data_IF_576232057023
#
_entry.id   IF_576232057023
#
_cell.length_a   1.000
_cell.length_b   1.000
_cell.length_c   1.000
_cell.angle_alpha   90.00
_cell.angle_beta   90.00
_cell.angle_gamma   90.00
#
_symmetry.space_group_name_H-M   'P 1'
#
loop_
_entity.id
_entity.type
_entity.pdbx_description
1 polymer ?
#
# COMPACT_ATOMS: atom_id res chain seq x y z
N UNK A 1 1.31 -42.63 15.08
CA UNK A 1 0.89 -41.48 16.06
C UNK A 1 1.73 -39.94 15.25
N UNK A 2 0.62 -39.34 14.53
CA UNK A 2 0.62 -38.41 13.71
C UNK A 2 0.58 -37.50 14.59
N UNK A 3 1.43 -36.18 15.04
CA UNK A 3 1.08 -35.24 15.82
C UNK A 3 0.71 -34.54 14.40
N UNK A 4 -0.32 -33.91 14.68
CA UNK A 4 -0.60 -32.43 14.36
C UNK A 4 -0.04 -31.36 15.13
N UNK A 5 0.54 -31.05 13.80
CA UNK A 5 0.91 -28.72 14.64
C UNK A 5 -0.31 -28.73 13.95
N UNK A 6 -1.47 -27.80 14.58
CA UNK A 6 -1.88 -26.87 14.38
C UNK A 6 -1.27 -25.70 14.74
N UNK A 7 -0.49 -25.04 13.50
CA UNK A 7 -0.44 -23.71 13.48
C UNK A 7 -1.60 -22.56 13.22
N UNK A 8 -2.23 -22.61 14.36
CA UNK A 8 -3.26 -21.16 14.52
C UNK A 8 -1.61 -19.74 14.29
N UNK A 9 -2.21 -19.01 12.94
CA UNK A 9 -1.40 -18.12 12.80
C UNK A 9 -0.82 -17.64 11.24
N UNK A 10 -1.97 -18.36 10.19
CA UNK A 10 -1.91 -18.60 9.34
C UNK A 10 -2.72 -16.84 8.55
N UNK A 11 -2.21 -15.96 8.08
CA UNK A 11 -3.16 -14.92 7.61
C UNK A 11 -4.50 -15.16 6.99
N UNK A 12 -5.36 -14.71 7.78
CA UNK A 12 -6.92 -14.70 7.57
C UNK A 12 -7.60 -13.93 6.51
N UNK A 13 -7.11 -13.61 5.65
CA UNK A 13 -7.04 -13.18 4.25
C UNK A 13 -5.63 -12.81 3.30
N UNK A 14 -5.51 -13.92 2.39
CA UNK A 14 -4.31 -13.71 1.39
C UNK A 14 -4.48 -12.52 0.22
N UNK A 15 -3.64 -11.85 -0.04
CA UNK A 15 -3.25 -10.79 -0.86
C UNK A 15 -3.00 -11.71 -2.35
N UNK A 16 -3.98 -10.97 -3.14
CA UNK A 16 -3.17 -11.61 -4.56
C UNK A 16 -2.89 -10.46 -5.45
N UNK A 17 -2.33 -11.22 -6.36
CA UNK A 17 -1.85 -10.34 -7.77
C UNK A 17 -2.02 -10.43 -8.78
N UNK A 18 -2.05 -9.89 -9.57
CA UNK A 18 -2.82 -10.16 -11.19
C UNK A 18 -2.34 -8.93 -12.04
N UNK A 19 -1.53 -9.30 -13.01
CA UNK A 19 -1.11 -8.90 -14.14
C UNK A 19 -1.99 -8.51 -14.93
N UNK A 20 -2.50 -7.03 -15.47
CA UNK A 20 -3.93 -7.11 -16.54
C UNK A 20 -3.15 -6.43 -17.93
N UNK A 21 -3.14 -7.44 -18.79
CA UNK A 21 -2.17 -6.96 -20.15
C UNK A 21 -0.91 -6.55 -20.17
N UNK A 22 0.10 -5.78 -20.52
CA UNK A 22 1.57 -5.87 -20.40
C UNK A 22 2.16 -4.78 -19.82
N UNK A 23 0.89 -3.61 -19.33
CA UNK A 23 0.96 -2.48 -18.58
C UNK A 23 0.18 -1.98 -16.75
N UNK A 24 -0.30 -3.13 -16.59
CA UNK A 24 -1.55 -2.24 -15.48
C UNK A 24 -0.73 -3.77 -14.41
N UNK A 25 -1.31 -3.45 -13.03
CA UNK A 25 -0.37 -4.54 -12.07
C UNK A 25 -2.14 -4.36 -11.26
N UNK A 26 -2.92 -5.31 -10.64
CA UNK A 26 -3.87 -5.29 -9.82
C UNK A 26 -3.27 -6.25 -8.86
N UNK A 27 -3.56 -5.36 -7.47
CA UNK A 27 -2.93 -6.31 -5.88
C UNK A 27 -4.32 -6.19 -5.58
N UNK A 28 -4.89 -7.10 -4.62
CA UNK A 28 -6.51 -7.09 -3.61
C UNK A 28 -5.95 -8.11 -2.21
N UNK A 29 -6.60 -7.26 -1.81
CA UNK A 29 -6.53 -8.29 -0.07
C UNK A 29 -7.56 -7.26 0.45
N UNK A 30 -8.87 -8.75 1.48
CA UNK A 30 -9.77 -7.96 2.02
C UNK A 30 -8.93 -7.66 3.27
N UNK A 31 -9.45 -6.66 3.95
CA UNK A 31 -9.42 -6.42 5.77
C UNK A 31 -10.37 -6.88 6.41
N UNK A 32 -10.18 -7.26 7.81
CA UNK A 32 -11.11 -7.23 8.59
C UNK A 32 -11.74 -6.09 9.87
N UNK A 33 -11.89 -4.96 8.75
CA UNK A 33 -12.33 -3.45 8.90
C UNK A 33 -12.73 -2.56 8.04
N UNK A 34 -13.71 -1.53 8.19
CA UNK A 34 -14.76 -0.81 7.58
C UNK A 34 -13.93 0.17 6.95
N UNK A 35 -14.16 0.49 5.53
CA UNK A 35 -13.54 1.09 4.79
C UNK A 35 -13.17 2.55 5.62
N UNK A 36 -13.84 2.84 6.32
CA UNK A 36 -13.02 4.37 6.99
C UNK A 36 -11.89 4.19 7.78
N UNK A 37 -11.41 2.86 8.65
CA UNK A 37 -10.38 2.35 9.27
C UNK A 37 -9.20 2.38 8.25
N UNK A 38 -9.27 1.48 7.45
CA UNK A 38 -8.68 1.38 6.01
C UNK A 38 -8.26 2.94 5.92
N UNK A 39 -8.85 3.57 5.43
CA UNK A 39 -8.94 4.43 4.63
C UNK A 39 -7.85 5.26 5.52
N UNK A 40 -8.09 5.74 7.11
CA UNK A 40 -7.53 6.28 7.86
C UNK A 40 -6.07 5.80 7.86
N UNK A 41 -5.52 4.74 7.42
CA UNK A 41 -4.57 3.68 7.85
C UNK A 41 -3.78 4.36 6.33
N UNK A 42 -3.84 4.79 5.67
CA UNK A 42 -4.03 5.25 4.35
C UNK A 42 -3.71 6.90 3.92
N UNK A 43 -4.64 7.35 5.09
CA UNK A 43 -4.49 9.10 4.44
C UNK A 43 -3.44 9.86 6.07
N UNK A 44 -3.56 9.17 7.33
CA UNK A 44 -2.81 9.65 8.01
C UNK A 44 -1.57 9.23 7.81
N UNK A 45 -0.74 9.72 7.63
CA UNK A 45 0.91 10.14 7.99
C UNK A 45 0.74 9.14 9.27
N UNK A 46 0.93 9.40 10.37
CA UNK A 46 1.42 8.92 11.07
C UNK A 46 0.75 7.13 11.75
N UNK A 47 -0.27 6.53 10.47
CA UNK A 47 -0.42 5.77 10.82
C UNK A 47 0.37 5.00 9.35
N UNK A 48 0.46 5.58 8.20
CA UNK A 48 0.80 5.00 6.93
C UNK A 48 2.42 4.75 7.44
N UNK A 49 3.35 5.23 7.93
CA UNK A 49 4.31 5.01 8.25
C UNK A 49 4.58 4.08 8.93
N UNK A 50 4.03 3.63 9.78
CA UNK A 50 3.73 1.96 10.31
C UNK A 50 3.71 0.92 9.52
N UNK A 51 3.08 0.77 8.19
CA UNK A 51 3.00 -0.27 7.25
C UNK A 51 3.64 0.03 6.11
N UNK A 52 4.08 0.80 5.64
CA UNK A 52 4.35 1.19 3.97
C UNK A 52 5.85 0.63 3.61
N UNK A 53 6.40 0.85 4.67
CA UNK A 53 8.14 0.28 4.75
C UNK A 53 7.99 -1.29 4.97
N UNK A 54 8.46 -2.27 3.85
CA UNK A 54 8.33 -3.44 4.12
C UNK A 54 9.93 -3.81 5.45
N UNK A 55 8.99 -4.68 6.11
CA UNK A 55 9.99 -4.66 7.24
C UNK A 55 11.03 -6.04 6.63
N UNK A 56 11.08 -6.29 5.50
CA UNK A 56 11.61 -7.83 4.91
C UNK A 56 13.27 -6.85 4.41
N UNK A 57 13.26 -5.30 4.54
CA UNK A 57 14.45 -4.75 3.25
C UNK A 57 15.11 -3.91 4.97
N UNK A 58 16.37 -4.27 5.03
CA UNK A 58 16.69 -4.20 6.51
C UNK A 58 17.73 -2.86 6.25
N UNK A 59 17.39 -1.56 7.20
CA UNK A 59 18.10 -0.36 7.26
C UNK A 59 16.66 0.43 6.48
N UNK A 60 15.81 -0.01 5.75
CA UNK A 60 14.47 0.90 5.07
C UNK A 60 14.05 1.62 6.56
N UNK A 61 13.99 2.61 6.33
CA UNK A 61 13.34 3.45 7.47
C UNK A 61 12.34 4.99 6.64
N UNK A 62 11.22 5.42 6.58
CA UNK A 62 10.55 6.27 6.01
C UNK A 62 10.79 7.72 7.11
N UNK A 63 11.84 8.25 6.77
CA UNK A 63 12.33 9.71 8.19
C UNK A 63 11.24 10.96 7.58
N UNK A 64 10.38 11.05 6.72
CA UNK A 64 9.42 12.13 5.97
C UNK A 64 8.28 11.60 5.79
N UNK A 65 7.25 11.67 6.11
CA UNK A 65 6.29 11.36 5.37
C UNK A 65 5.06 12.79 5.51
N UNK A 66 4.99 13.03 4.01
CA UNK A 66 3.85 14.38 3.94
C UNK A 66 2.96 13.99 3.37
N UNK A 67 1.40 13.84 3.84
CA UNK A 67 0.34 13.77 2.71
C UNK A 67 -0.58 14.23 2.93
N UNK A 68 -0.70 15.12 1.72
CA UNK A 68 -2.36 16.28 2.21
C UNK A 68 -3.17 15.48 0.87
N UNK A 69 -3.83 14.50 1.57
CA UNK A 69 -4.82 13.56 0.94
C UNK A 69 -5.95 14.09 0.65
N UNK A 70 -6.19 15.02 -0.15
CA UNK A 70 -7.32 15.33 -0.94
C UNK A 70 -6.82 15.48 -2.52
N UNK A 71 -7.73 15.89 -3.59
CA UNK A 71 -7.66 16.10 -4.76
C UNK A 71 -7.16 17.54 -4.44
N UNK A 72 -6.43 17.32 -5.78
CA UNK A 72 -5.20 18.67 -6.15
C UNK A 72 -4.11 18.66 -4.94
N UNK A 73 -4.01 17.78 -3.87
CA UNK A 73 -2.76 17.71 -2.51
C UNK A 73 -1.82 17.30 -3.40
N UNK A 74 -0.41 17.16 -2.47
CA UNK A 74 0.58 16.50 -3.04
C UNK A 74 1.01 15.33 -1.68
N UNK A 75 2.01 14.70 -1.87
CA UNK A 75 2.36 13.90 -1.09
C UNK A 75 4.14 13.93 -1.87
N UNK A 76 4.95 13.50 -0.05
CA UNK A 76 6.71 13.33 -0.50
C UNK A 76 6.78 12.41 0.66
N UNK A 77 7.14 11.74 0.20
CA UNK A 77 8.30 10.28 1.22
C UNK A 77 9.61 10.77 1.11
N UNK A 78 10.26 10.27 2.09
CA UNK A 78 11.85 10.14 2.14
C UNK A 78 12.02 9.09 2.98
N UNK A 79 12.99 8.38 2.10
CA UNK A 79 13.29 6.95 2.88
C UNK A 79 14.97 6.89 2.90
N UNK A 80 15.62 6.49 3.94
CA UNK A 80 16.92 6.62 4.38
C UNK A 80 17.22 5.01 4.03
N UNK A 81 17.97 4.26 3.76
CA UNK A 81 18.82 3.11 3.63
C UNK A 81 20.04 2.62 4.59
N UNK A 82 20.25 2.68 5.71
CA UNK A 82 20.82 2.71 6.96
C UNK A 82 22.20 3.92 6.54
N UNK A 83 22.03 4.95 5.81
CA UNK A 83 23.48 5.61 5.38
C UNK A 83 22.86 7.48 5.97
N UNK A 84 23.44 7.79 5.34
CA UNK A 84 23.07 9.80 5.26
C UNK A 84 22.54 10.01 4.31
N UNK A 85 22.07 9.19 2.88
CA UNK A 85 21.68 9.32 1.48
C UNK A 85 20.27 9.26 1.68
N UNK A 86 19.26 9.87 1.12
CA UNK A 86 18.03 9.90 1.36
C UNK A 86 17.11 9.69 -0.15
N UNK A 87 16.11 8.79 -0.42
CA UNK A 87 15.49 8.92 -1.88
C UNK A 87 14.22 9.04 -1.68
N UNK A 88 13.70 10.26 -2.65
CA UNK A 88 12.82 11.02 -2.14
C UNK A 88 11.48 9.94 -3.45
N UNK A 89 10.07 9.74 -2.99
CA UNK A 89 8.98 9.54 -3.68
C UNK A 89 8.00 10.78 -3.62
N UNK A 90 7.48 11.08 -4.65
CA UNK A 90 6.68 12.25 -4.42
C UNK A 90 5.73 12.61 -5.79
N UNK A 91 4.79 13.19 -5.79
CA UNK A 91 3.41 13.12 -6.50
C UNK A 91 2.49 14.02 -6.01
N UNK A 92 1.32 14.07 -6.83
CA UNK A 92 -0.23 14.54 -7.18
C UNK A 92 -1.41 13.57 -7.07
N UNK A 93 -1.65 13.63 -5.87
CA UNK A 93 -3.16 13.07 -6.19
C UNK A 93 -4.04 13.94 -6.40
N UNK A 94 -4.49 13.12 -7.97
CA UNK A 94 -5.44 13.22 -8.82
C UNK A 94 -7.42 13.40 -8.48
N UNK A 95 -7.08 12.24 -7.74
CA UNK A 95 -8.39 12.09 -7.03
C UNK A 95 -8.65 11.33 -5.86
N UNK A 96 -9.84 11.96 -4.93
CA UNK A 96 -9.38 11.78 -3.32
C UNK A 96 -11.03 11.65 -3.26
N UNK A 97 -11.71 10.54 -2.78
CA UNK A 97 -13.21 10.43 -2.68
C UNK A 97 -12.97 9.62 -1.09
N UNK A 98 -13.19 10.32 0.02
CA UNK A 98 -13.01 9.50 1.14
C UNK A 98 -13.68 8.32 1.78
N UNK A 99 -13.11 7.82 2.38
CA UNK A 99 -13.53 6.16 2.00
C UNK A 99 -13.68 5.06 1.01
N UNK A 100 -13.63 5.59 -0.16
CA UNK A 100 -13.51 4.79 -1.95
C UNK A 100 -12.98 4.44 -2.17
N UNK A 101 -11.81 5.73 -2.44
CA UNK A 101 -10.74 5.93 -3.77
C UNK A 101 -9.75 7.18 -3.06
N UNK A 102 -8.78 6.79 -3.49
CA UNK A 102 -7.44 7.68 -3.46
C UNK A 102 -6.99 7.12 -5.02
N UNK A 103 -6.36 8.28 -5.73
CA UNK A 103 -5.43 8.27 -7.07
C UNK A 103 -4.44 9.07 -6.78
N UNK A 104 -3.71 8.83 -7.35
CA UNK A 104 -2.32 9.69 -7.18
C UNK A 104 -1.05 9.59 -8.46
N UNK A 105 -0.21 10.22 -8.56
CA UNK A 105 0.99 9.78 -9.38
C UNK A 105 2.39 9.36 -8.93
N UNK A 106 2.81 8.30 -9.71
CA UNK A 106 3.95 8.24 -8.57
C UNK A 106 5.56 9.29 -8.50
N UNK A 107 5.51 9.41 -9.58
CA UNK A 107 6.30 11.02 -9.92
C UNK A 107 5.65 12.52 -10.36
N UNK A 108 6.26 13.67 -9.48
CA UNK A 108 6.28 14.76 -10.20
C UNK A 108 5.34 15.03 -11.92
N UNK A 109 6.38 14.24 -12.79
CA UNK A 109 5.61 14.14 -13.84
C UNK A 109 4.87 13.49 -14.70
N UNK A 110 3.96 13.45 -15.75
CA UNK A 110 3.16 12.50 -16.23
C UNK A 110 3.82 11.42 -16.84
N UNK A 111 5.32 11.12 -16.47
CA UNK A 111 6.22 9.97 -17.36
C UNK A 111 5.97 8.76 -16.10
N UNK A 112 5.68 8.90 -14.80
CA UNK A 112 4.84 8.05 -14.03
C UNK A 112 4.12 7.27 -13.87
N UNK A 113 4.00 5.90 -13.35
CA UNK A 113 2.70 5.09 -13.19
C UNK A 113 1.65 5.90 -11.84
N UNK A 114 0.48 5.54 -12.33
CA UNK A 114 -0.74 6.36 -11.68
C UNK A 114 -1.28 5.00 -11.07
N UNK A 115 -1.53 5.10 -9.72
CA UNK A 115 -1.72 4.20 -8.57
C UNK A 115 -3.37 4.35 -8.50
N UNK A 116 -3.95 3.84 -7.83
CA UNK A 116 -5.42 4.39 -7.71
C UNK A 116 -5.89 2.76 -6.98
N UNK A 117 -6.14 3.36 -5.65
CA UNK A 117 -6.29 2.50 -4.21
C UNK A 117 -8.13 2.86 -4.19
N UNK A 118 -8.76 1.64 -4.36
CA UNK A 118 -10.50 1.90 -3.92
C UNK A 118 -10.41 1.08 -2.71
N UNK A 119 -11.86 1.20 -1.82
CA UNK A 119 -11.72 0.66 -0.86
C UNK A 119 -13.47 0.46 -0.78
N UNK A 120 -13.97 -1.12 -1.09
CA UNK A 120 -15.20 -1.79 -1.07
C UNK A 120 -15.92 -2.05 0.19
N UNK A 121 -16.61 -1.40 0.62
CA UNK A 121 -17.52 -2.59 1.79
C UNK A 121 -18.05 -3.38 1.30
N UNK A 122 -17.72 -4.39 2.28
CA UNK A 122 -18.32 -5.96 2.00
C UNK A 122 -19.32 -6.39 3.55
N UNK A 123 -19.45 -5.37 4.07
CA UNK A 123 -20.23 -5.18 5.16
C UNK A 123 -19.46 -5.65 6.49
N UNK A 124 -18.71 -4.63 6.92
CA UNK A 124 -17.87 -4.22 8.03
C UNK A 124 -16.71 -4.88 7.73
N UNK A 125 -16.00 -5.26 6.60
CA UNK A 125 -14.93 -5.52 5.90
C UNK A 125 -14.63 -4.56 4.75
N UNK A 126 -13.74 -4.54 4.19
CA UNK A 126 -13.04 -3.91 3.41
C UNK A 126 -12.19 -4.52 2.03
N UNK A 127 -12.72 -4.61 1.04
CA UNK A 127 -11.86 -5.39 -0.20
C UNK A 127 -11.48 -4.15 -0.37
N UNK A 128 -9.89 -3.91 -0.81
CA UNK A 128 -8.80 -3.05 -1.14
C UNK A 128 -8.27 -3.56 -2.42
N UNK A 129 -8.37 -2.83 -3.21
CA UNK A 129 -7.70 -2.77 -5.04
C UNK A 129 -6.78 -1.89 -4.78
N UNK A 130 -5.82 -2.32 -4.95
CA UNK A 130 -4.52 -1.88 -5.11
C UNK A 130 -4.34 -1.70 -7.09
N UNK A 131 -4.56 -0.72 -7.50
CA UNK A 131 -4.39 -1.06 -9.10
C UNK A 131 -2.90 -0.17 -9.60
N UNK A 132 -2.08 0.08 -10.55
CA UNK A 132 -0.96 0.53 -11.16
C UNK A 132 -1.66 0.69 -12.32
N UNK A 133 -1.40 1.76 -13.30
CA UNK A 133 -1.14 2.11 -14.77
C UNK A 133 0.21 2.35 -15.02
N UNK A 134 1.12 1.62 -15.81
CA UNK A 134 2.56 1.73 -15.91
C UNK A 134 2.47 2.37 -17.42
N UNK A 135 2.96 3.44 -17.71
CA UNK A 135 3.94 3.85 -18.83
C UNK A 135 4.22 3.11 -19.79
N UNK A 136 4.74 2.38 -19.75
CA UNK A 136 5.31 0.93 -20.59
C UNK A 136 5.28 -0.10 -20.02
N UNK A 137 5.92 -1.34 -20.68
CA UNK A 137 5.70 -2.81 -20.55
C UNK A 137 6.96 -2.88 -19.57
N UNK A 138 8.28 -2.07 -19.80
CA UNK A 138 9.32 -1.55 -19.81
C UNK A 138 9.24 -1.15 -18.05
N UNK A 139 8.57 -0.32 -17.75
CA UNK A 139 8.24 0.57 -16.63
C UNK A 139 7.87 -0.80 -15.44
N UNK A 140 6.64 -1.82 -16.10
CA UNK A 140 5.60 -2.40 -15.39
C UNK A 140 6.84 -3.65 -15.01
N UNK A 141 7.87 -3.83 -15.56
CA UNK A 141 9.02 -5.34 -15.66
C UNK A 141 9.85 -4.60 -14.49
N UNK A 142 9.90 -3.37 -14.74
CA UNK A 142 11.15 -2.86 -13.15
C UNK A 142 10.22 -2.68 -12.19
N UNK A 143 9.41 -2.22 -12.34
CA UNK A 143 8.43 -2.59 -10.77
C UNK A 143 8.17 -3.80 -10.61
N UNK A 144 7.97 -4.87 -10.98
CA UNK A 144 8.11 -6.22 -10.50
C UNK A 144 8.76 -7.18 -10.18
N UNK A 145 10.51 -6.18 -10.80
CA UNK A 145 11.50 -6.39 -10.17
C UNK A 145 11.96 -5.75 -8.78
N UNK A 146 11.04 -4.49 -8.09
CA UNK A 146 11.35 -3.57 -7.68
C UNK A 146 10.77 -2.76 -6.60
N UNK A 147 9.86 -2.06 -6.89
CA UNK A 147 8.47 -1.67 -5.89
C UNK A 147 7.10 -1.93 -5.73
N UNK A 148 6.92 -3.32 -7.02
CA UNK A 148 5.96 -4.16 -7.01
C UNK A 148 5.83 -4.91 -6.04
N UNK A 149 7.19 -5.49 -5.97
CA UNK A 149 6.95 -6.75 -5.70
C UNK A 149 6.96 -6.79 -3.86
N UNK A 150 7.10 -5.87 -2.69
CA UNK A 150 6.98 -5.20 -1.76
C UNK A 150 5.55 -5.58 -1.59
N UNK A 151 4.12 -5.20 -2.31
CA UNK A 151 3.31 -5.15 -2.18
C UNK A 151 2.12 -5.98 -1.56
N UNK A 152 2.89 -7.16 -1.55
CA UNK A 152 1.77 -8.04 -0.80
C UNK A 152 2.39 -8.43 0.74
N UNK A 153 3.61 -7.83 1.32
CA UNK A 153 3.97 -7.94 2.00
C UNK A 153 3.84 -6.51 3.00
N UNK A 154 3.90 -5.37 2.22
CA UNK A 154 3.04 -4.05 2.82
C UNK A 154 1.33 -3.99 2.99
N UNK A 155 1.06 -4.80 2.12
CA UNK A 155 -0.76 -5.01 2.45
C UNK A 155 -1.07 -5.91 4.04
N UNK A 156 0.02 -7.16 3.47
CA UNK A 156 -0.06 -8.17 4.75
C UNK A 156 0.40 -7.12 6.35
N UNK A 157 1.39 -6.17 6.34
CA UNK A 157 1.73 -5.50 7.69
C UNK A 157 0.80 -4.03 7.68
N UNK A 158 -0.15 -3.85 6.80
CA UNK A 158 -1.39 -3.10 7.36
C UNK A 158 -2.63 -4.04 7.72
N UNK A 159 -2.40 -5.11 7.48
CA UNK A 159 -3.96 -6.24 7.79
C UNK A 159 -3.07 -6.34 9.64
N UNK A 160 -2.00 -6.33 9.80
CA UNK A 160 -1.02 -6.86 11.44
C UNK A 160 -1.40 -5.33 11.85
N UNK A 161 -1.52 -4.12 11.31
CA UNK A 161 -1.67 -2.93 11.99
C UNK A 161 -3.13 -2.43 12.20
N UNK A 162 -3.98 -3.17 11.68
CA UNK A 162 -5.18 -2.96 11.69
C UNK A 162 -6.13 -3.78 12.46
N UNK A 163 -5.84 -5.06 12.69
CA UNK A 163 -6.07 -5.55 13.69
C UNK A 163 -5.76 -5.56 15.25
N UNK A 164 -4.44 -5.04 15.52
CA UNK A 164 -4.23 -3.84 16.26
C UNK A 164 -4.74 -2.35 16.72
N UNK A 165 -5.64 -2.45 15.70
CA UNK A 165 -6.38 -0.81 16.03
C UNK A 165 -7.51 -1.19 16.74
N UNK A 166 -7.78 -2.13 16.58
CA UNK A 166 -9.13 -2.75 17.39
C UNK A 166 -9.33 -3.64 18.60
N UNK A 167 -8.14 -3.89 18.81
CA UNK A 167 -7.97 -3.93 20.18
C UNK A 167 -7.55 -3.02 21.43
N UNK A 168 -7.89 -1.39 20.70
CA UNK A 168 -7.27 -0.31 21.86
C UNK A 168 -9.02 -0.04 22.28
N UNK A 169 -9.11 0.10 23.95
CA UNK A 169 -10.65 0.54 24.46
C UNK A 169 -11.27 1.84 24.10
#
# INVERSE_FOLDING_TARGET
MTRHVDSAGGMRNPTSVERRGDRELVVTRTFDAPPSTVYRAWSQPELFQRWWVPKSVPGMSLVSCELDVRTGGKYRLEFAAGGTDTMAFYGKYIEVVPNERIVWTNDEGDEGAITTVTFEDLGGKTLLTFHEAYPSKEALEEALQGSAAALPEQLGQLGDLLSGMEDLP
#
